data_IF_957497363785
#
_entry.id   IF_957497363785
#
_cell.length_a   1.000
_cell.length_b   1.000
_cell.length_c   1.000
_cell.angle_alpha   90.00
_cell.angle_beta   90.00
_cell.angle_gamma   90.00
#
_symmetry.space_group_name_H-M   'P 1'
#
loop_
_entity.id
_entity.type
_entity.pdbx_description
1 polymer ?
#
# COMPACT_ATOMS: atom_id res chain seq x y z
N UNK A 1 16.09 8.80 4.99
CA UNK A 1 15.20 7.96 3.99
C UNK A 1 15.68 7.48 2.77
N UNK A 2 16.60 8.54 2.17
CA UNK A 2 17.19 8.48 1.01
C UNK A 2 17.84 7.25 0.55
N UNK A 3 18.64 6.59 1.61
CA UNK A 3 19.30 5.19 1.62
C UNK A 3 18.93 3.93 1.51
N UNK A 4 17.49 3.68 1.60
CA UNK A 4 16.54 2.41 1.22
C UNK A 4 16.20 2.87 0.04
N UNK A 5 15.45 3.93 -0.58
CA UNK A 5 14.71 4.30 -1.57
C UNK A 5 15.88 4.26 -2.50
N UNK A 6 17.30 4.92 -2.47
CA UNK A 6 18.63 4.28 -3.59
C UNK A 6 18.87 2.84 -3.90
N UNK A 7 19.01 2.25 -2.58
CA UNK A 7 18.94 0.97 -2.45
C UNK A 7 17.63 0.07 -3.53
N UNK A 8 16.61 0.63 -3.04
CA UNK A 8 15.04 -0.31 -4.05
C UNK A 8 15.49 0.25 -5.15
N UNK A 9 15.63 1.77 -5.56
CA UNK A 9 16.03 1.78 -7.36
C UNK A 9 17.20 1.56 -7.65
N UNK A 10 17.39 0.25 -7.43
CA UNK A 10 19.04 0.47 -8.47
C UNK A 10 19.02 0.51 -10.08
N UNK A 11 19.17 0.96 -10.21
CA UNK A 11 19.15 1.48 -11.87
C UNK A 11 19.19 0.12 -12.76
N UNK A 12 20.70 -0.88 -12.02
CA UNK A 12 20.66 -2.09 -12.56
C UNK A 12 19.61 -3.10 -13.09
N UNK A 13 18.98 -3.38 -11.98
CA UNK A 13 17.72 -4.10 -12.09
C UNK A 13 16.61 -3.68 -12.44
N UNK A 14 15.95 -2.15 -12.45
CA UNK A 14 14.80 -1.69 -13.26
C UNK A 14 15.22 -1.27 -14.73
N UNK A 15 16.68 -0.58 -14.87
CA UNK A 15 16.68 0.22 -15.99
C UNK A 15 17.86 -0.84 -16.89
N UNK A 16 17.63 -0.54 -18.15
CA UNK A 16 18.69 -0.72 -18.98
C UNK A 16 19.82 -0.54 -18.84
N UNK A 17 21.19 -0.93 -19.16
CA UNK A 17 22.48 -0.76 -19.11
C UNK A 17 22.84 0.88 -19.91
N UNK A 18 22.15 1.53 -20.62
CA UNK A 18 22.05 2.81 -21.23
C UNK A 18 21.36 4.02 -20.22
N UNK A 19 20.51 3.66 -19.44
CA UNK A 19 19.86 4.97 -19.38
C UNK A 19 20.13 4.86 -17.26
N UNK A 20 20.04 6.35 -16.83
CA UNK A 20 20.28 6.42 -15.38
C UNK A 20 18.76 7.04 -14.76
N UNK A 21 18.27 6.89 -13.70
CA UNK A 21 17.28 7.92 -12.90
C UNK A 21 17.24 9.45 -13.09
N UNK A 22 18.24 9.94 -13.72
CA UNK A 22 18.76 11.29 -14.21
C UNK A 22 18.46 11.98 -15.39
N UNK A 23 18.46 11.05 -16.74
CA UNK A 23 18.39 11.20 -17.75
C UNK A 23 16.69 11.07 -17.48
N UNK A 24 16.13 10.32 -17.15
CA UNK A 24 14.85 10.17 -17.17
C UNK A 24 14.20 11.48 -16.20
N UNK A 25 14.94 12.12 -15.24
CA UNK A 25 14.34 13.21 -14.44
C UNK A 25 14.56 14.81 -15.01
N UNK A 26 15.13 14.75 -16.06
CA UNK A 26 15.92 15.88 -17.21
C UNK A 26 15.68 15.69 -18.19
N UNK A 27 14.10 15.27 -19.11
CA UNK A 27 13.79 15.22 -20.28
C UNK A 27 14.39 16.00 -21.50
N UNK A 28 14.56 15.74 -22.52
CA UNK A 28 14.55 17.13 -23.63
C UNK A 28 13.41 17.25 -23.63
N UNK A 29 13.40 18.66 -24.14
CA UNK A 29 12.64 19.62 -24.02
C UNK A 29 11.29 19.65 -25.17
N UNK A 30 10.33 19.19 -24.57
CA UNK A 30 8.81 18.51 -25.10
C UNK A 30 8.42 17.18 -24.60
N UNK A 31 8.97 16.43 -23.86
CA UNK A 31 8.84 15.24 -23.18
C UNK A 31 8.81 15.59 -22.02
N UNK A 32 7.60 14.94 -21.60
CA UNK A 32 7.19 14.92 -20.20
C UNK A 32 7.25 13.48 -19.62
N UNK A 33 8.26 12.85 -18.95
CA UNK A 33 8.08 11.44 -18.78
C UNK A 33 7.80 11.37 -17.33
N UNK A 34 6.97 10.52 -16.23
CA UNK A 34 6.31 10.40 -15.23
C UNK A 34 7.36 9.79 -14.56
N UNK A 35 7.70 11.32 -13.07
CA UNK A 35 8.77 11.03 -12.32
C UNK A 35 8.50 9.42 -11.24
N UNK A 36 9.93 8.90 -11.41
CA UNK A 36 9.73 7.80 -10.53
C UNK A 36 9.51 8.23 -8.95
N UNK A 37 9.69 9.24 -8.49
CA UNK A 37 9.61 10.09 -7.16
C UNK A 37 7.68 10.08 -6.79
N UNK A 38 6.73 9.98 -7.78
CA UNK A 38 5.47 9.75 -7.63
C UNK A 38 4.91 8.21 -7.28
N UNK A 39 5.47 7.12 -7.84
CA UNK A 39 5.60 6.01 -6.73
C UNK A 39 5.99 5.83 -5.65
N UNK A 40 6.74 6.45 -5.19
CA UNK A 40 6.66 6.39 -3.56
C UNK A 40 5.76 7.38 -2.82
N UNK A 41 5.68 8.30 -3.26
CA UNK A 41 4.28 8.98 -2.64
C UNK A 41 3.28 8.09 -3.23
N UNK A 42 2.67 7.53 -4.02
CA UNK A 42 1.72 6.72 -4.03
C UNK A 42 1.60 5.45 -2.96
N UNK A 43 2.10 5.03 -2.31
CA UNK A 43 2.16 3.54 -1.39
C UNK A 43 1.84 4.64 -0.10
N UNK A 44 2.15 5.64 0.42
CA UNK A 44 1.48 6.36 1.48
C UNK A 44 0.07 6.44 1.01
N UNK A 45 -0.37 7.06 -0.22
CA UNK A 45 -1.54 7.21 -0.29
C UNK A 45 -2.52 6.30 -0.11
N UNK A 46 -2.02 5.09 -1.18
CA UNK A 46 -3.00 3.51 -0.98
C UNK A 46 -3.06 3.55 0.43
N UNK A 47 -1.93 3.53 1.31
CA UNK A 47 -2.07 3.06 2.70
C UNK A 47 -3.08 3.58 3.01
N UNK A 48 -3.21 5.40 3.16
CA UNK A 48 -3.52 6.45 3.65
C UNK A 48 -5.45 5.84 3.79
N UNK A 49 -5.62 5.79 1.94
CA UNK A 49 -6.99 5.70 1.91
C UNK A 49 -7.72 4.08 2.82
N UNK A 50 -6.68 3.22 2.71
CA UNK A 50 -7.15 1.76 2.93
C UNK A 50 -7.25 2.06 4.72
N UNK A 51 -6.63 2.75 5.77
CA UNK A 51 -6.58 3.42 6.74
C UNK A 51 -7.84 3.23 6.92
N UNK A 52 -8.14 4.67 6.30
CA UNK A 52 -9.58 5.46 6.37
C UNK A 52 -10.81 4.51 6.83
N UNK A 53 -10.44 3.34 4.88
CA UNK A 53 -11.86 2.60 4.89
C UNK A 53 -11.53 1.86 6.04
N UNK A 54 -10.73 1.34 6.41
CA UNK A 54 -10.34 0.31 8.10
C UNK A 54 -11.33 0.75 9.18
N UNK A 55 -10.77 2.21 9.18
CA UNK A 55 -11.50 3.25 10.31
C UNK A 55 -12.64 3.29 9.85
N UNK A 56 -13.45 4.22 8.70
CA UNK A 56 -14.49 4.08 8.25
C UNK A 56 -15.67 2.53 8.89
N UNK A 57 -15.09 1.52 8.16
CA UNK A 57 -15.85 0.27 8.72
C UNK A 57 -15.82 -0.26 10.00
N UNK A 58 -14.24 0.34 11.00
CA UNK A 58 -14.41 -0.09 12.32
C UNK A 58 -15.28 1.60 13.15
N UNK A 59 -15.18 1.90 12.49
CA UNK A 59 -15.81 3.36 13.53
C UNK A 59 -17.44 3.70 12.94
N UNK A 60 -17.48 3.38 11.74
CA UNK A 60 -19.45 3.66 11.69
C UNK A 60 -19.63 1.89 11.88
N UNK A 61 -19.62 0.67 11.37
CA UNK A 61 -20.23 -0.12 12.34
C UNK A 61 -20.04 -0.84 13.34
N UNK A 62 -18.73 -0.49 14.13
CA UNK A 62 -18.78 -0.98 15.74
C UNK A 62 -18.75 -0.35 16.43
N UNK A 63 -19.17 0.99 16.37
CA UNK A 63 -19.50 2.29 17.49
C UNK A 63 -20.98 2.31 17.33
N UNK A 64 -21.98 1.86 16.25
CA UNK A 64 -23.20 1.58 16.35
C UNK A 64 -23.68 0.44 16.47
N UNK A 65 -23.16 -0.82 16.36
CA UNK A 65 -23.55 -2.27 16.83
C UNK A 65 -22.35 -2.98 17.23
N UNK A 66 -22.60 -3.00 18.80
CA UNK A 66 -21.16 -3.75 19.54
C UNK A 66 -21.71 -5.25 19.11
N UNK A 67 -21.12 -5.56 17.67
CA UNK A 67 -20.72 -7.39 17.38
C UNK A 67 -20.31 -6.66 16.38
N UNK A 68 -18.71 -7.22 16.40
CA UNK A 68 -18.26 -7.31 15.10
C UNK A 68 -17.97 -8.30 14.66
N UNK A 69 -18.86 -8.46 13.35
CA UNK A 69 -18.85 -9.90 12.38
C UNK A 69 -17.20 -10.41 12.15
N UNK A 70 -16.45 -9.84 11.89
CA UNK A 70 -14.99 -10.94 11.86
C UNK A 70 -14.02 -11.22 13.16
N UNK A 71 -14.67 -11.14 14.23
CA UNK A 71 -13.78 -11.39 15.81
C UNK A 71 -14.96 -12.23 16.30
N UNK A 72 -16.37 -12.21 15.91
CA UNK A 72 -17.39 -12.99 16.59
C UNK A 72 -16.59 -14.73 15.82
N UNK A 73 -16.91 -14.66 14.49
CA UNK A 73 -16.66 -16.18 13.79
C UNK A 73 -15.29 -16.88 14.20
N UNK A 74 -13.83 -15.95 14.62
CA UNK A 74 -12.84 -16.51 15.35
C UNK A 74 -12.75 -17.42 16.77
N UNK A 75 -13.84 -16.76 17.58
CA UNK A 75 -14.32 -17.23 18.93
C UNK A 75 -15.62 -18.41 18.97
N UNK A 76 -16.23 -18.20 17.67
CA UNK A 76 -17.61 -19.15 17.17
C UNK A 76 -16.97 -20.62 16.77
N UNK A 77 -15.87 -20.46 15.73
CA UNK A 77 -15.61 -21.83 15.32
C UNK A 77 -15.05 -23.09 16.59
N UNK A 78 -14.59 -22.20 17.41
CA UNK A 78 -13.74 -23.41 18.60
C UNK A 78 -15.40 -23.96 19.45
N UNK A 79 -16.34 -23.55 19.51
CA UNK A 79 -17.56 -24.09 20.48
C UNK A 79 -18.57 -25.03 18.96
N UNK A 80 -18.41 -25.76 18.11
CA UNK A 80 -19.09 -26.32 17.77
C UNK A 80 -18.91 -27.70 18.22
N UNK A 81 -20.43 -28.27 19.17
CA UNK A 81 -20.27 -29.44 19.64
C UNK A 81 -19.97 -30.64 18.46
N UNK A 82 -19.53 -31.91 18.42
CA UNK A 82 -19.65 -32.80 17.40
C UNK A 82 -20.93 -33.63 17.71
N UNK A 83 -21.67 -34.39 17.08
CA UNK A 83 -22.50 -34.41 17.32
C UNK A 83 -22.51 -35.95 17.57
N UNK A 84 -22.64 -37.08 18.44
CA UNK A 84 -22.63 -38.06 18.92
C UNK A 84 -24.14 -38.92 18.57
#
# INVERSE_FOLDING_TARGET
>A
MAALSAWFWNERFWLPHNVTWADLADPAPGVEYPKAGHLFTALPVALGIFAVRILFERFVFTAHIGCSPVTACLRCQSCLPVPL
#
